data_IF_208531358846
#
_entry.id   IF_208531358846
#
_cell.length_a   1.000
_cell.length_b   1.000
_cell.length_c   1.000
_cell.angle_alpha   90.00
_cell.angle_beta   90.00
_cell.angle_gamma   90.00
#
_symmetry.space_group_name_H-M   'P 1'
#
loop_
_entity.id
_entity.type
_entity.pdbx_description
1 polymer ?
#
# COMPACT_ATOMS: atom_id res chain seq x y z
N UNK A 1 -1.78 -9.75 -4.86
CA UNK A 1 -3.05 -9.07 -4.36
C UNK A 1 -3.26 -8.40 -5.40
N UNK A 2 -4.70 -8.37 -6.07
CA UNK A 2 -5.77 -7.90 -7.37
C UNK A 2 -6.25 -6.85 -6.56
N UNK A 3 -6.12 -5.40 -6.29
CA UNK A 3 -6.34 -4.39 -5.80
C UNK A 3 -7.68 -4.20 -6.46
N UNK A 4 -8.33 -5.02 -7.27
CA UNK A 4 -9.76 -4.92 -8.01
C UNK A 4 -10.55 -6.12 -6.82
N UNK A 5 -10.22 -7.16 -6.58
CA UNK A 5 -10.83 -8.05 -5.77
C UNK A 5 -10.85 -7.60 -4.33
N UNK A 6 -10.16 -6.99 -3.63
CA UNK A 6 -10.65 -6.56 -2.78
C UNK A 6 -11.44 -5.18 -2.85
N UNK A 7 -12.52 -5.43 -1.76
CA UNK A 7 -13.68 -4.49 -2.08
C UNK A 7 -13.42 -2.97 -1.87
N UNK A 8 -12.10 -2.22 -2.05
CA UNK A 8 -11.50 -0.88 -2.15
C UNK A 8 -11.84 -0.36 -3.04
N UNK A 9 -13.34 0.30 -3.06
CA UNK A 9 -13.48 1.48 -3.33
C UNK A 9 -13.63 2.62 -2.83
N UNK A 10 -13.63 3.80 -3.80
CA UNK A 10 -13.63 5.26 -3.17
C UNK A 10 -12.44 5.97 -2.17
N UNK A 11 -12.19 7.03 -1.60
CA UNK A 11 -11.00 7.51 -0.92
C UNK A 11 -9.97 6.92 -0.99
N UNK A 12 -10.18 5.59 -0.08
CA UNK A 12 -9.00 4.71 0.54
C UNK A 12 -8.09 3.72 -0.52
N UNK A 13 -9.05 3.97 -2.06
CA UNK A 13 -8.07 3.36 -2.88
C UNK A 13 -6.66 4.49 -3.62
N UNK A 14 -7.49 5.56 -3.55
CA UNK A 14 -6.89 7.00 -4.24
C UNK A 14 -5.87 7.25 -3.38
N UNK A 15 -5.51 7.27 -2.05
CA UNK A 15 -4.81 7.46 -0.69
C UNK A 15 -3.49 6.44 -0.97
N UNK A 16 -3.94 5.15 -1.40
CA UNK A 16 -3.61 3.66 -1.83
C UNK A 16 -2.31 4.10 -2.72
N UNK A 17 -2.81 4.29 -3.86
CA UNK A 17 -2.16 4.59 -5.31
C UNK A 17 -1.03 5.73 -5.19
N UNK A 18 -1.20 7.08 -4.54
CA UNK A 18 -1.10 8.14 -3.73
C UNK A 18 0.50 7.80 -3.03
N UNK A 19 -0.16 6.71 -2.24
CA UNK A 19 1.37 6.29 -1.40
C UNK A 19 2.29 5.21 -2.20
N UNK A 20 2.07 4.29 -3.01
CA UNK A 20 2.57 3.80 -4.43
C UNK A 20 3.57 4.85 -4.78
N UNK A 21 2.65 6.15 -5.39
CA UNK A 21 3.94 6.75 -6.32
C UNK A 21 4.82 7.18 -5.38
N UNK A 22 4.82 7.68 -4.29
CA UNK A 22 5.70 8.44 -3.15
C UNK A 22 6.68 6.70 -2.81
N UNK A 23 6.64 5.41 -2.95
CA UNK A 23 7.14 4.35 -2.94
C UNK A 23 8.93 4.52 -3.23
N UNK A 24 9.03 4.88 -4.73
CA UNK A 24 10.17 5.17 -5.24
C UNK A 24 11.09 5.88 -4.09
N UNK A 25 10.51 7.19 -4.31
CA UNK A 25 11.66 8.06 -3.12
C UNK A 25 11.93 7.53 -2.09
N UNK A 26 11.13 6.75 -1.31
CA UNK A 26 11.18 5.80 0.06
C UNK A 26 12.26 4.91 -0.41
N UNK A 27 12.31 3.68 -1.23
CA UNK A 27 12.90 2.98 -1.53
C UNK A 27 14.33 3.69 -1.58
N UNK A 28 14.54 4.63 -2.81
CA UNK A 28 15.77 5.39 -3.25
C UNK A 28 16.74 5.84 -1.75
N UNK A 29 15.80 5.94 -0.57
CA UNK A 29 16.47 6.47 0.71
C UNK A 29 16.88 5.58 1.14
N UNK A 30 16.71 3.95 0.88
CA UNK A 30 17.11 2.83 1.60
C UNK A 30 16.32 2.68 3.08
N UNK A 31 15.25 3.81 3.01
CA UNK A 31 14.25 3.11 4.08
C UNK A 31 12.96 2.00 3.73
N UNK A 32 12.49 1.72 4.83
CA UNK A 32 11.44 0.46 4.83
C UNK A 32 10.36 1.07 5.25
N UNK A 33 9.40 1.46 4.52
CA UNK A 33 8.19 1.37 5.03
C UNK A 33 7.44 1.05 6.18
N UNK A 34 7.32 2.15 7.41
CA UNK A 34 7.01 1.75 8.46
C UNK A 34 5.66 2.71 8.70
N UNK A 35 5.01 2.22 9.94
CA UNK A 35 3.67 3.03 10.52
C UNK A 35 3.94 4.42 10.84
N UNK A 36 5.26 4.94 11.02
CA UNK A 36 5.78 6.34 11.77
C UNK A 36 5.80 6.90 10.22
N UNK A 37 6.57 6.51 9.14
CA UNK A 37 6.79 6.92 7.94
C UNK A 37 5.25 7.04 7.09
N UNK A 38 4.77 6.01 7.23
CA UNK A 38 3.02 6.31 6.56
C UNK A 38 2.18 7.50 7.37
N UNK A 39 2.76 7.54 8.88
CA UNK A 39 2.02 8.99 9.52
C UNK A 39 2.80 10.24 9.10
N UNK A 40 4.42 10.09 8.75
CA UNK A 40 5.05 11.11 8.31
C UNK A 40 4.64 11.73 6.52
N UNK A 41 4.00 10.56 6.25
CA UNK A 41 3.57 11.11 4.72
C UNK A 41 1.92 11.31 4.68
N UNK A 42 1.32 11.73 5.96
CA UNK A 42 -0.23 11.81 5.55
C UNK A 42 -0.61 13.19 5.42
N UNK A 43 -0.01 13.89 5.78
CA UNK A 43 -0.32 15.65 5.52
C UNK A 43 0.24 15.80 3.99
N UNK A 44 0.80 15.53 3.48
CA UNK A 44 1.45 15.29 2.16
C UNK A 44 0.48 14.91 1.51
N UNK A 45 0.20 13.26 1.77
CA UNK A 45 -1.17 12.40 0.74
C UNK A 45 -2.02 13.46 1.05
N UNK A 46 -2.71 14.19 2.02
CA UNK A 46 -3.78 14.82 2.13
C UNK A 46 -3.99 16.64 1.62
N UNK A 47 -2.83 16.89 1.87
CA UNK A 47 -2.99 17.94 0.78
C UNK A 47 -2.76 17.47 -0.84
N UNK A 48 -2.05 16.75 -1.05
CA UNK A 48 -2.01 16.34 -2.51
C UNK A 48 -3.86 15.92 -2.70
N UNK A 49 -4.45 15.38 -2.19
CA UNK A 49 -5.78 14.82 -2.82
C UNK A 49 -6.66 16.16 -2.52
N UNK A 50 -6.07 17.20 -1.57
CA UNK A 50 -7.40 17.52 -1.26
C UNK A 50 -7.60 18.39 -2.25
N UNK A 51 -9.17 18.71 -2.34
CA UNK A 51 -10.01 19.17 -3.05
C UNK A 51 -9.53 20.70 -3.18
N UNK A 52 -9.46 21.67 -4.29
CA UNK A 52 -9.24 22.84 -4.49
C UNK A 52 -10.74 23.92 -4.56
N UNK A 53 -11.14 23.04 -4.08
CA UNK A 53 -13.31 23.42 -4.13
C UNK A 53 -13.51 23.94 -3.41
N UNK A 54 -14.58 24.00 -2.82
CA UNK A 54 -15.91 24.64 -2.00
C UNK A 54 -15.20 24.23 -0.59
N UNK A 55 -15.41 25.16 0.48
CA UNK A 55 -15.06 24.89 1.95
C UNK A 55 -15.93 23.57 2.02
N UNK A 56 -17.40 23.22 1.38
CA UNK A 56 -18.22 22.14 1.95
C UNK A 56 -17.39 20.83 1.57
N UNK A 57 -17.12 20.67 0.24
CA UNK A 57 -16.27 19.92 -0.09
C UNK A 57 -14.65 19.46 0.55
N UNK A 58 -14.24 20.11 0.68
CA UNK A 58 -12.97 20.29 1.87
C UNK A 58 -13.73 19.79 3.05
N UNK A 59 -14.74 20.28 3.83
CA UNK A 59 -15.05 19.14 5.13
C UNK A 59 -15.10 18.21 4.83
N UNK A 60 -16.13 17.59 3.89
CA UNK A 60 -15.99 16.47 3.80
C UNK A 60 -15.02 15.59 3.27
N UNK A 61 -14.15 16.05 2.48
CA UNK A 61 -12.94 15.59 2.33
C UNK A 61 -12.31 14.97 3.69
N UNK A 62 -12.05 16.09 4.57
CA UNK A 62 -11.62 15.94 5.63
C UNK A 62 -11.64 15.23 6.64
N UNK A 63 -13.46 15.39 6.79
CA UNK A 63 -13.87 13.79 7.59
C UNK A 63 -13.50 12.47 6.96
N UNK A 64 -13.49 12.34 5.80
CA UNK A 64 -13.45 10.68 4.85
C UNK A 64 -12.43 10.47 4.71
N UNK A 65 -11.47 11.50 5.17
CA UNK A 65 -9.44 11.15 5.13
C UNK A 65 -8.95 10.79 6.12
N UNK A 66 -9.55 10.96 6.93
CA UNK A 66 -8.39 10.46 8.51
C UNK A 66 -9.19 8.61 8.10
N UNK A 67 -10.32 8.51 8.46
CA UNK A 67 -10.45 6.86 8.32
C UNK A 67 -9.94 6.46 7.21
N UNK A 68 -10.20 6.89 5.68
CA UNK A 68 -9.53 5.87 4.21
C UNK A 68 -8.18 6.27 4.76
N UNK A 69 -7.46 6.86 5.03
CA UNK A 69 -6.07 6.71 5.31
C UNK A 69 -5.32 5.80 6.47
N UNK A 70 -6.09 5.66 7.30
CA UNK A 70 -5.66 4.46 8.02
C UNK A 70 -6.50 2.99 8.15
N UNK A 71 -7.54 3.08 7.30
CA UNK A 71 -7.43 1.87 6.41
C UNK A 71 -6.56 1.36 4.64
N UNK A 72 -6.15 2.26 4.22
CA UNK A 72 -5.20 2.33 3.26
C UNK A 72 -3.83 2.02 3.81
N UNK A 73 -3.24 2.38 5.16
CA UNK A 73 -1.64 2.40 6.22
C UNK A 73 -2.14 0.83 6.22
N UNK A 74 -2.94 0.44 6.78
CA UNK A 74 -3.08 -1.15 7.20
C UNK A 74 -3.65 -1.92 6.11
N UNK A 75 -3.59 -1.21 4.78
CA UNK A 75 -3.31 -2.37 3.67
C UNK A 75 -2.30 -2.20 2.50
N UNK A 76 -1.61 -1.37 2.98
CA UNK A 76 -0.39 -0.77 2.63
C UNK A 76 0.75 -1.70 3.19
N UNK A 77 0.72 -1.27 4.69
CA UNK A 77 1.82 -2.45 5.01
C UNK A 77 1.61 -3.61 5.19
N UNK A 78 0.74 -4.36 4.83
CA UNK A 78 0.07 -5.86 4.34
C UNK A 78 0.43 -6.20 3.39
N UNK A 79 0.42 -5.39 2.34
CA UNK A 79 1.55 -5.66 0.98
C UNK A 79 2.72 -5.22 1.43
N UNK A 80 3.46 -4.08 1.34
CA UNK A 80 4.39 -4.12 1.17
C UNK A 80 5.76 -5.07 2.77
N UNK A 81 4.85 -5.90 3.14
CA UNK A 81 5.37 -6.39 4.27
C UNK A 81 5.15 -8.08 3.97
N UNK A 82 4.26 -8.45 3.41
CA UNK A 82 3.93 -10.01 2.55
C UNK A 82 5.61 -9.86 1.85
N UNK A 83 6.01 -11.24 2.73
CA UNK A 83 7.38 -11.48 1.97
C UNK A 83 7.29 -12.14 0.45
N UNK A 84 7.88 -11.84 -0.17
CA UNK A 84 7.92 -12.79 -1.63
C UNK A 84 7.95 -14.14 -1.22
N UNK A 85 6.93 -14.85 -0.95
CA UNK A 85 7.13 -16.07 -1.30
C UNK A 85 7.58 -16.47 -2.47
N UNK A 86 9.09 -16.72 -2.78
CA UNK A 86 9.73 -17.34 -3.98
C UNK A 86 9.06 -18.65 -3.96
N UNK A 87 7.92 -18.99 -4.59
CA UNK A 87 7.49 -20.21 -4.75
C UNK A 87 8.87 -21.25 -5.51
N UNK A 88 9.48 -21.59 -5.21
CA UNK A 88 10.89 -21.84 -5.56
C UNK A 88 11.45 -23.15 -4.58
N UNK A 89 10.48 -23.76 -4.23
CA UNK A 89 10.31 -24.98 -3.76
C UNK A 89 9.62 -26.09 -4.61
N UNK A 90 9.57 -26.84 -5.56
CA UNK A 90 9.57 -27.77 -6.32
C UNK A 90 10.41 -27.98 -7.23
N UNK A 91 11.22 -28.92 -7.15
CA UNK A 91 12.43 -29.58 -7.90
C UNK A 91 13.18 -30.76 -7.23
N UNK A 92 12.94 -30.77 -5.98
CA UNK A 92 13.91 -31.66 -5.06
C UNK A 92 12.89 -33.64 -4.94
N UNK A 93 12.51 -33.98 -5.42
CA UNK A 93 11.52 -34.79 -5.13
C UNK A 93 11.52 -35.56 -7.06
N UNK A 94 13.13 -36.51 -7.32
CA UNK A 94 12.85 -37.63 -8.31
C UNK A 94 14.20 -37.43 -9.49
N UNK A 95 15.19 -37.93 -8.36
CA UNK A 95 16.18 -38.90 -9.38
C UNK A 95 16.77 -39.62 -8.16
N UNK A 96 16.64 -40.33 -7.54
CA UNK A 96 17.56 -41.50 -6.82
C UNK A 96 16.24 -42.75 -6.69
N UNK A 97 16.04 -43.04 -8.10
CA UNK A 97 15.47 -44.64 -7.94
C UNK A 97 15.62 -45.18 -9.62
N UNK A 98 16.90 -45.28 -10.16
CA UNK A 98 16.85 -45.54 -11.71
C UNK A 98 18.08 -46.08 -11.88
N UNK A 99 19.06 -47.05 -11.21
CA UNK A 99 20.26 -47.64 -11.10
C UNK A 99 19.99 -48.72 -9.84
N UNK A 100 19.22 -50.26 -9.46
CA UNK A 100 19.98 -50.70 -8.76
C UNK A 100 19.29 -52.24 -9.24
#
# INVERSE_FOLDING_TARGET
>A
MNLNDANIGGLTKVILEALITITPEVVESGETWSPELLDAVENKVHEALSPKGSGKEQILFDFLFARSFKEAKTLFLEVVSMPIHDSAEMGDLGLRQAMA
#
